data_IF_346380216268
#
_entry.id   IF_346380216268
#
_cell.length_a   1.000
_cell.length_b   1.000
_cell.length_c   1.000
_cell.angle_alpha   90.00
_cell.angle_beta   90.00
_cell.angle_gamma   90.00
#
_symmetry.space_group_name_H-M   'P 1'
#
loop_
_entity.id
_entity.type
_entity.pdbx_description
1 polymer ?
#
# COMPACT_ATOMS: atom_id res chain seq x y z
N UNK A 1 -28.41 19.10 5.11
CA UNK A 1 -27.26 18.56 4.70
C UNK A 1 -26.28 17.53 4.76
N UNK A 2 -26.86 17.05 3.90
CA UNK A 2 -26.31 15.28 4.59
C UNK A 2 -25.70 15.17 2.91
N UNK A 3 -25.03 14.68 2.83
CA UNK A 3 -23.40 14.25 1.54
C UNK A 3 -23.38 12.95 1.92
N UNK A 4 -23.51 12.24 2.21
CA UNK A 4 -23.34 10.35 2.79
C UNK A 4 -23.78 9.95 1.60
N UNK A 5 -23.02 9.68 0.36
CA UNK A 5 -22.08 9.15 -0.79
C UNK A 5 -22.35 7.57 0.11
N UNK A 6 -22.51 6.55 -1.15
CA UNK A 6 -22.50 5.29 -0.75
C UNK A 6 -21.56 4.95 -0.35
N UNK A 7 -20.97 4.02 0.61
CA UNK A 7 -19.55 3.33 1.17
C UNK A 7 -18.94 2.97 -0.03
N UNK A 8 -17.55 3.72 0.16
CA UNK A 8 -16.25 3.03 -0.76
C UNK A 8 -16.05 1.97 -0.98
N UNK A 9 -16.76 1.57 -1.82
CA UNK A 9 -16.34 -0.06 -2.46
C UNK A 9 -15.11 -0.58 -3.37
N UNK A 10 -14.66 -1.52 -3.21
CA UNK A 10 -13.22 -2.07 -3.48
C UNK A 10 -12.68 -1.59 -4.65
N UNK A 11 -13.76 -1.29 -5.71
CA UNK A 11 -13.40 -0.64 -7.28
C UNK A 11 -12.91 0.81 -6.78
N UNK A 12 -13.24 1.13 -6.01
CA UNK A 12 -13.11 2.98 -6.17
C UNK A 12 -11.44 3.74 -5.12
N UNK A 13 -10.71 2.13 -4.85
CA UNK A 13 -9.33 2.76 -4.27
C UNK A 13 -8.39 2.37 -5.44
N UNK A 14 -7.39 2.99 -5.01
CA UNK A 14 -5.85 1.66 -6.07
C UNK A 14 -4.81 2.57 -5.61
N UNK A 15 -3.87 1.74 -5.53
CA UNK A 15 -2.44 1.69 -4.97
C UNK A 15 -1.39 1.50 -5.47
N UNK A 16 -0.70 2.26 -5.30
CA UNK A 16 0.65 2.16 -6.29
C UNK A 16 2.02 2.02 -5.30
N UNK A 17 2.86 1.43 -5.57
CA UNK A 17 4.29 1.38 -4.90
C UNK A 17 5.45 2.53 -5.55
N UNK A 18 6.21 3.22 -4.89
CA UNK A 18 6.75 4.11 -5.44
C UNK A 18 8.34 4.30 -4.66
N UNK A 19 9.47 4.67 -5.27
CA UNK A 19 10.79 4.83 -4.46
C UNK A 19 10.50 5.42 -3.19
N UNK A 20 10.88 5.76 -2.00
CA UNK A 20 10.85 6.77 -0.77
C UNK A 20 11.93 7.99 -1.42
N UNK A 21 11.56 9.06 -1.95
CA UNK A 21 12.98 9.73 -2.51
C UNK A 21 13.11 10.35 -0.96
N UNK A 22 14.82 10.52 -0.53
CA UNK A 22 14.87 11.24 0.20
C UNK A 22 15.58 9.81 1.55
N UNK A 23 15.51 8.76 1.64
CA UNK A 23 15.39 7.63 2.61
C UNK A 23 16.86 7.24 1.83
N UNK A 24 17.85 7.15 2.94
CA UNK A 24 19.08 6.62 2.79
C UNK A 24 18.96 4.82 2.66
N UNK A 25 17.70 5.05 3.25
CA UNK A 25 17.69 3.52 3.78
C UNK A 25 16.67 2.67 2.74
N UNK A 26 18.01 1.86 1.62
CA UNK A 26 17.31 1.09 0.71
C UNK A 26 15.88 0.12 0.84
N UNK A 27 15.20 -0.24 2.15
CA UNK A 27 13.97 -0.89 2.65
C UNK A 27 12.79 0.13 3.26
N UNK A 28 12.97 1.03 2.31
CA UNK A 28 11.72 2.13 2.64
C UNK A 28 11.28 2.21 1.12
N UNK A 29 9.92 1.96 0.82
CA UNK A 29 8.96 2.43 -0.03
C UNK A 29 8.24 3.35 0.41
N UNK A 30 7.57 3.66 -0.74
CA UNK A 30 6.28 4.79 -0.35
C UNK A 30 5.15 3.92 -0.98
N UNK A 31 3.95 3.94 -0.47
CA UNK A 31 2.94 3.43 -0.38
C UNK A 31 1.74 4.29 -0.55
N UNK A 32 0.91 4.68 -2.08
CA UNK A 32 0.37 5.59 -2.37
C UNK A 32 -1.04 5.24 -2.12
N UNK A 33 -1.98 5.35 -1.73
CA UNK A 33 -3.89 4.90 -1.56
C UNK A 33 -4.36 6.18 -2.44
N UNK A 34 -4.80 5.81 -3.32
CA UNK A 34 -6.13 7.09 -4.27
C UNK A 34 -7.22 6.71 -3.81
N UNK A 35 -8.08 7.93 -3.25
CA UNK A 35 -9.25 7.47 -3.42
C UNK A 35 -10.46 8.28 -4.74
N UNK A 36 -10.72 7.02 -5.75
CA UNK A 36 -11.75 7.46 -6.83
C UNK A 36 -13.03 7.47 -6.46
N UNK A 37 -13.40 7.44 -5.54
CA UNK A 37 -14.90 7.25 -4.76
C UNK A 37 -15.40 8.72 -4.79
N UNK A 38 -16.44 8.67 -4.76
CA UNK A 38 -17.34 10.34 -4.63
C UNK A 38 -17.45 10.39 -3.29
N UNK A 39 -16.97 9.78 -2.25
CA UNK A 39 -17.30 9.52 -1.17
C UNK A 39 -15.80 9.78 -0.53
N UNK A 40 -15.80 10.54 1.08
CA UNK A 40 -14.64 10.89 2.00
C UNK A 40 -14.29 9.44 2.40
N UNK A 41 -13.61 8.85 2.71
CA UNK A 41 -12.95 7.65 3.01
C UNK A 41 -11.67 7.52 4.08
N UNK A 42 -12.21 7.20 5.31
CA UNK A 42 -11.19 7.27 6.73
C UNK A 42 -10.04 6.16 6.25
N UNK A 43 -8.59 6.48 6.23
CA UNK A 43 -7.96 4.72 6.11
C UNK A 43 -7.54 4.82 7.32
N UNK A 44 -7.25 3.69 7.85
CA UNK A 44 -6.99 2.84 8.99
C UNK A 44 -5.43 2.16 9.15
N UNK A 45 -5.45 1.94 7.83
CA UNK A 45 -4.13 1.17 7.67
C UNK A 45 -3.75 0.83 6.41
N UNK A 46 -2.57 0.36 5.68
CA UNK A 46 -1.81 0.48 4.25
C UNK A 46 -1.17 -0.94 4.77
N UNK A 47 -1.23 -1.95 3.94
CA UNK A 47 -0.08 -2.85 3.91
C UNK A 47 -0.01 -3.64 2.79
N UNK A 48 1.64 -3.66 2.51
CA UNK A 48 1.96 -4.22 0.77
C UNK A 48 2.01 -5.80 1.38
N UNK A 49 1.78 -6.36 0.49
CA UNK A 49 2.27 -7.88 0.63
C UNK A 49 2.87 -7.84 -0.86
N UNK A 50 3.79 -8.92 -1.01
CA UNK A 50 4.41 -9.21 -2.34
C UNK A 50 5.31 -10.88 -2.04
N UNK A 51 5.01 -11.33 -2.84
CA UNK A 51 5.84 -12.86 -2.35
C UNK A 51 7.42 -12.71 -2.29
N UNK A 52 7.92 -12.16 -3.03
CA UNK A 52 9.38 -11.92 -3.03
C UNK A 52 9.89 -11.37 -1.84
N UNK A 53 9.04 -10.62 -0.94
CA UNK A 53 9.09 -10.78 0.44
C UNK A 53 8.56 -11.37 2.09
N UNK A 54 9.34 -11.39 2.81
CA UNK A 54 9.41 -12.39 3.97
C UNK A 54 7.68 -12.12 4.90
N UNK A 55 7.36 -11.00 4.74
CA UNK A 55 6.08 -10.54 4.78
C UNK A 55 5.44 -9.31 4.37
N UNK A 56 4.71 -8.92 5.19
CA UNK A 56 3.95 -7.48 4.64
C UNK A 56 4.72 -6.50 5.22
N UNK A 57 4.52 -5.46 4.47
CA UNK A 57 4.92 -3.91 4.95
C UNK A 57 4.17 -3.14 5.55
N UNK A 58 3.99 -2.94 6.61
CA UNK A 58 2.92 -1.74 7.06
C UNK A 58 3.21 -0.91 7.61
N UNK A 59 2.24 -0.01 7.05
CA UNK A 59 1.92 1.53 7.48
C UNK A 59 1.66 1.80 8.86
N UNK A 60 2.48 2.22 9.91
CA UNK A 60 2.16 2.58 10.64
C UNK A 60 2.10 4.17 11.12
N UNK A 61 0.57 4.25 11.59
CA UNK A 61 -0.24 5.57 11.39
C UNK A 61 0.31 6.67 12.55
N UNK A 62 2.04 7.13 12.67
CA UNK A 62 2.07 8.69 13.44
C UNK A 62 0.93 8.95 14.90
N UNK A 63 -0.59 8.84 13.94
CA UNK A 63 -1.44 9.43 15.03
C UNK A 63 -2.25 8.61 15.15
N UNK A 64 -3.17 8.45 15.99
CA UNK A 64 -4.39 7.62 16.35
C UNK A 64 -5.84 8.34 14.91
N UNK A 65 -6.15 7.23 14.97
CA UNK A 65 -7.58 7.47 14.18
C UNK A 65 -7.45 7.71 12.55
N UNK A 66 -5.90 7.62 11.90
CA UNK A 66 -6.05 7.18 10.36
C UNK A 66 -6.29 8.43 9.85
N UNK A 67 -6.12 8.39 8.60
CA UNK A 67 -6.01 9.59 7.90
C UNK A 67 -7.27 9.77 6.69
N UNK A 68 -8.25 11.30 6.64
CA UNK A 68 -9.10 11.11 5.53
C UNK A 68 -9.10 11.56 4.10
N UNK A 69 -9.34 10.81 3.29
CA UNK A 69 -9.14 11.09 2.27
C UNK A 69 -10.78 11.67 1.18
N UNK A 70 -10.95 12.81 0.65
CA UNK A 70 -12.16 13.46 -0.07
C UNK A 70 -11.84 13.03 -1.51
N UNK A 71 -12.72 12.75 -2.10
CA UNK A 71 -13.26 12.17 -3.60
C UNK A 71 -11.87 13.37 -4.22
N UNK A 72 -11.09 11.98 -5.27
CA UNK A 72 -9.52 12.56 -5.49
C UNK A 72 -8.40 12.56 -4.83
N UNK A 73 -8.21 12.47 -3.66
CA UNK A 73 -7.20 12.92 -2.96
C UNK A 73 -6.54 11.66 -2.92
N UNK A 74 -4.90 11.66 -2.54
CA UNK A 74 -4.17 10.53 -2.15
C UNK A 74 -3.46 11.06 -0.85
N UNK A 75 -3.17 9.46 -0.33
CA UNK A 75 -2.62 9.47 0.93
C UNK A 75 -1.03 8.54 0.49
N UNK A 76 0.00 9.43 0.34
CA UNK A 76 1.49 8.69 0.33
C UNK A 76 2.09 8.60 1.88
N UNK A 77 2.56 7.01 2.30
CA UNK A 77 3.07 6.58 3.34
C UNK A 77 4.41 5.62 3.30
N UNK A 78 5.31 6.09 4.01
CA UNK A 78 6.54 5.00 4.00
C UNK A 78 6.17 3.76 4.67
N UNK A 79 6.42 2.69 3.94
CA UNK A 79 6.53 1.35 4.90
C UNK A 79 7.72 0.67 4.41
N UNK A 80 8.37 -0.24 5.87
CA UNK A 80 9.42 -1.17 5.54
C UNK A 80 9.37 -2.18 5.25
N UNK A 81 10.35 -2.79 3.78
CA UNK A 81 9.96 -3.76 3.25
C UNK A 81 10.67 -4.89 4.48
N UNK A 82 9.72 -5.84 4.23
CA UNK A 82 10.75 -7.07 5.07
C UNK A 82 11.43 -7.66 4.21
N UNK A 83 12.74 -8.62 4.63
CA UNK A 83 13.73 -9.07 4.27
C UNK A 83 13.21 -10.18 2.49
N UNK A 84 14.20 -9.89 1.81
CA UNK A 84 13.93 -10.60 0.15
C UNK A 84 14.10 -12.11 0.22
N UNK A 85 13.19 -12.69 -0.73
CA UNK A 85 13.12 -14.17 -0.12
C UNK A 85 13.39 -14.19 -1.76
N UNK A 86 15.18 -14.82 -1.56
CA UNK A 86 15.71 -15.38 -2.68
C UNK A 86 15.07 -16.08 -2.69
N UNK A 87 14.47 -16.97 -3.67
CA UNK A 87 14.33 -18.47 -3.59
C UNK A 87 14.30 -18.34 -5.54
N UNK A 88 14.86 -19.79 -6.08
CA UNK A 88 14.67 -19.31 -7.34
C UNK A 88 13.54 -19.71 -8.46
N UNK A 89 12.59 -19.63 -7.93
CA UNK A 89 10.95 -18.97 -8.51
C UNK A 89 10.86 -18.17 -8.19
N UNK A 90 10.98 -16.92 -9.08
CA UNK A 90 10.43 -15.31 -8.74
C UNK A 90 9.08 -15.66 -8.63
N UNK A 91 8.19 -16.34 -8.15
CA UNK A 91 6.90 -16.20 -8.68
C UNK A 91 6.44 -14.34 -8.87
N UNK A 92 6.14 -14.36 -9.91
CA UNK A 92 6.20 -12.88 -10.44
C UNK A 92 4.46 -12.43 -9.96
N UNK A 93 3.93 -12.89 -9.07
CA UNK A 93 2.60 -12.84 -8.68
C UNK A 93 2.68 -11.23 -8.12
N UNK A 94 1.59 -10.49 -8.65
CA UNK A 94 1.29 -9.27 -8.74
C UNK A 94 1.20 -9.07 -7.12
N UNK A 95 2.24 -7.84 -6.73
CA UNK A 95 2.26 -7.53 -5.63
C UNK A 95 0.92 -6.70 -5.19
N UNK A 96 -0.11 -7.10 -4.16
CA UNK A 96 -1.35 -6.09 -3.43
C UNK A 96 -0.89 -5.40 -2.27
N UNK A 97 -2.11 -4.74 -2.09
CA UNK A 97 -1.67 -3.04 -1.27
C UNK A 97 -3.22 -3.92 -0.18
N UNK A 98 -3.17 -4.04 1.07
CA UNK A 98 -4.39 -4.24 1.78
C UNK A 98 -4.47 -3.21 2.51
N UNK A 99 -5.90 -2.41 2.17
CA UNK A 99 -6.02 -0.54 3.26
C UNK A 99 -7.66 -0.98 3.92
N UNK A 100 -7.12 -0.88 5.24
CA UNK A 100 -8.00 -0.83 6.07
C UNK A 100 -8.82 0.46 6.32
N UNK A 101 -9.98 0.53 6.05
CA UNK A 101 -10.91 1.94 5.83
C UNK A 101 -11.62 1.49 7.26
N UNK A 102 -12.89 3.21 7.78
CA UNK A 102 -13.30 2.80 8.73
C UNK A 102 -14.72 3.13 7.93
N UNK A 103 -15.81 2.39 7.96
CA UNK A 103 -17.29 2.15 7.69
C UNK A 103 -17.96 2.74 9.07
N UNK A 104 -18.15 4.03 9.50
CA UNK A 104 -18.41 4.69 10.34
C UNK A 104 -19.50 3.25 11.56
N UNK A 105 -20.84 2.82 10.10
CA UNK A 105 -21.61 2.19 10.95
C UNK A 105 -21.65 0.80 10.99
N UNK A 106 -20.55 0.04 10.30
CA UNK A 106 -20.29 -1.35 10.10
C UNK A 106 -19.14 -1.49 10.84
N UNK A 107 -17.81 -0.77 11.25
CA UNK A 107 -17.02 -0.68 11.44
C UNK A 107 -15.99 -1.19 10.57
N UNK A 108 -14.82 -1.64 10.85
CA UNK A 108 -13.33 -1.53 9.59
C UNK A 108 -14.00 -2.24 8.57
N UNK A 109 -13.19 -2.33 7.06
CA UNK A 109 -13.36 -3.05 6.24
C UNK A 109 -11.96 -3.13 5.65
N UNK A 110 -11.11 -4.09 5.33
CA UNK A 110 -9.61 -4.23 4.63
C UNK A 110 -10.47 -4.83 3.33
N UNK A 111 -9.88 -3.55 2.28
CA UNK A 111 -10.28 -4.01 0.99
C UNK A 111 -8.77 -4.00 0.08
N UNK A 112 -8.33 -4.77 -0.65
CA UNK A 112 -7.05 -5.51 -1.56
C UNK A 112 -7.50 -5.14 -2.73
N UNK A 113 -6.32 -3.96 -3.02
CA UNK A 113 -5.77 -4.16 -4.43
C UNK A 113 -4.86 -4.04 -5.26
N UNK A 114 -5.03 -4.41 -6.18
CA UNK A 114 -3.27 -4.76 -7.24
C UNK A 114 -2.45 -3.84 -6.67
N UNK A 115 -1.35 -3.79 -6.43
CA UNK A 115 -0.37 -2.88 -6.17
C UNK A 115 0.08 -2.74 -7.72
N UNK A 116 0.21 -1.07 -8.14
CA UNK A 116 0.88 -0.85 -9.18
C UNK A 116 2.35 -0.27 -9.29
N UNK A 117 3.34 -0.72 -9.65
CA UNK A 117 4.84 -0.71 -9.74
C UNK A 117 5.10 0.17 -10.92
N UNK A 118 5.03 1.02 -11.22
CA UNK A 118 5.50 1.75 -12.97
C UNK A 118 6.80 2.19 -12.97
N UNK A 119 7.74 2.14 -11.45
CA UNK A 119 8.63 2.92 -11.38
C UNK A 119 10.16 1.35 -11.55
N UNK A 120 9.27 0.11 -11.29
CA UNK A 120 10.11 -1.58 -10.93
C UNK A 120 10.57 -1.12 -9.39
N UNK A 121 10.01 -0.27 -8.66
CA UNK A 121 11.05 -0.56 -7.23
C UNK A 121 11.08 -1.99 -6.79
N UNK A 122 9.94 -2.86 -6.73
CA UNK A 122 9.89 -4.21 -5.95
C UNK A 122 10.84 -4.60 -6.57
N UNK A 123 10.60 -4.82 -7.81
CA UNK A 123 12.03 -5.78 -8.57
C UNK A 123 13.16 -5.57 -8.78
N UNK A 124 13.45 -4.04 -8.42
CA UNK A 124 15.04 -3.43 -8.87
C UNK A 124 15.80 -3.81 -7.27
N UNK A 125 14.60 -4.29 -6.08
CA UNK A 125 15.32 -4.39 -4.73
C UNK A 125 15.32 -5.53 -4.54
N UNK A 126 14.61 -6.49 -5.38
CA UNK A 126 14.94 -7.87 -5.64
C UNK A 126 15.89 -8.36 -5.93
N UNK A 127 15.91 -7.74 -7.20
CA UNK A 127 17.49 -8.12 -7.85
C UNK A 127 19.17 -7.88 -7.31
N UNK A 128 18.49 -6.54 -6.31
CA UNK A 128 19.83 -6.20 -6.25
C UNK A 128 20.09 -6.81 -4.38
N UNK A 129 19.36 -7.28 -3.96
CA UNK A 129 19.57 -8.00 -2.63
C UNK A 129 19.89 -9.94 -3.45
N UNK A 130 18.99 -10.19 -3.96
CA UNK A 130 19.69 -11.69 -4.74
C UNK A 130 20.69 -11.59 -5.77
N UNK A 131 20.86 -10.88 -6.16
CA UNK A 131 22.42 -10.81 -6.99
C UNK A 131 23.63 -10.40 -6.14
N UNK A 132 23.81 -9.65 -5.06
CA UNK A 132 24.46 -9.16 -4.29
C UNK A 132 24.57 -10.31 -3.25
N UNK A 133 24.14 -11.71 -2.95
CA UNK A 133 24.03 -12.80 -2.40
C UNK A 133 24.52 -13.64 -2.93
N UNK A 134 25.08 -13.76 -4.49
CA UNK A 134 25.51 -14.59 -5.34
C UNK A 134 26.89 -14.55 -5.34
#
# INVERSE_FOLDING_TARGET
>A
MQLDGPPATVEQLSASVGAADGSNNDDVVLLTVANKSEATVLVLAVTLYSPRFSGGADWVPDRAGGTRLGPGDSLSVPAALQPVRCQQDPDHSAATIAITVDRAETGSLTVEVAAADPQGVLDARYQHYCSSSA
#
